data_IF_978954629913
#
_entry.id   IF_978954629913
#
_cell.length_a   1.000
_cell.length_b   1.000
_cell.length_c   1.000
_cell.angle_alpha   90.00
_cell.angle_beta   90.00
_cell.angle_gamma   90.00
#
_symmetry.space_group_name_H-M   'P 1'
#
loop_
_entity.id
_entity.type
_entity.pdbx_description
1 polymer ?
#
# COMPACT_ATOMS: atom_id res chain seq x y z
N UNK A 1 67.91 -27.51 17.62
CA UNK A 1 66.53 -27.29 18.53
C UNK A 1 65.76 -26.82 17.93
N UNK A 2 64.39 -27.49 17.20
CA UNK A 2 63.19 -28.68 17.10
C UNK A 2 63.57 -28.74 15.68
N UNK A 3 63.60 -30.22 14.41
CA UNK A 3 63.19 -31.30 15.26
C UNK A 3 61.34 -31.67 15.15
N UNK A 4 61.53 -32.02 13.68
CA UNK A 4 60.33 -32.76 13.58
C UNK A 4 58.96 -32.18 13.73
N UNK A 5 58.09 -32.18 12.83
CA UNK A 5 56.76 -32.75 12.67
C UNK A 5 56.81 -33.16 11.41
N UNK A 6 56.43 -34.65 11.62
CA UNK A 6 56.08 -35.42 10.61
C UNK A 6 54.72 -35.15 9.43
N UNK A 7 55.32 -35.95 8.57
CA UNK A 7 54.25 -35.96 7.37
C UNK A 7 52.83 -36.24 7.46
N UNK A 8 52.58 -37.32 8.87
CA UNK A 8 51.06 -37.57 9.42
C UNK A 8 50.45 -36.70 10.30
N UNK A 9 51.24 -35.25 10.64
CA UNK A 9 50.52 -34.92 11.25
C UNK A 9 49.74 -33.75 10.44
N UNK A 10 50.22 -33.39 9.23
CA UNK A 10 49.43 -32.69 8.44
C UNK A 10 48.09 -33.03 7.89
N UNK A 11 47.94 -34.59 8.09
CA UNK A 11 46.82 -35.14 7.22
C UNK A 11 45.75 -35.51 8.37
N UNK A 12 46.05 -34.67 9.43
CA UNK A 12 44.99 -34.78 10.53
C UNK A 12 44.28 -33.40 10.83
N UNK A 13 44.96 -32.84 10.75
CA UNK A 13 44.40 -31.52 11.00
C UNK A 13 43.61 -30.84 9.12
N UNK A 14 43.79 -31.36 8.43
CA UNK A 14 43.36 -31.17 6.86
C UNK A 14 41.90 -31.46 6.97
N UNK A 15 41.63 -32.75 7.98
CA UNK A 15 40.54 -33.65 7.88
C UNK A 15 39.44 -32.95 8.82
N UNK A 16 40.08 -32.18 10.03
CA UNK A 16 39.50 -31.18 10.94
C UNK A 16 38.75 -29.93 10.42
N UNK A 17 39.08 -29.48 9.23
CA UNK A 17 38.99 -28.34 8.51
C UNK A 17 38.40 -28.28 7.87
N UNK A 18 37.68 -29.16 6.80
CA UNK A 18 36.54 -29.90 5.84
C UNK A 18 35.19 -30.26 6.52
N UNK A 19 35.50 -30.36 7.57
CA UNK A 19 34.08 -31.12 8.56
C UNK A 19 33.29 -29.97 8.96
N UNK A 20 34.01 -28.27 8.56
CA UNK A 20 33.80 -27.23 9.14
C UNK A 20 32.74 -26.55 8.18
N UNK A 21 33.16 -27.19 7.01
CA UNK A 21 32.90 -26.46 5.74
C UNK A 21 31.07 -27.31 5.73
N UNK A 22 30.19 -27.55 6.43
CA UNK A 22 29.27 -28.11 5.97
C UNK A 22 28.63 -26.46 6.52
N UNK A 23 28.41 -26.21 5.15
CA UNK A 23 27.45 -25.02 4.98
C UNK A 23 26.03 -25.30 6.07
N UNK A 24 25.93 -24.39 7.22
CA UNK A 24 25.20 -24.16 7.71
C UNK A 24 24.21 -23.28 6.30
N UNK A 25 23.61 -23.80 5.63
CA UNK A 25 22.76 -23.32 4.88
C UNK A 25 21.84 -22.02 6.40
N UNK A 26 21.90 -21.08 5.77
CA UNK A 26 20.94 -20.40 6.88
C UNK A 26 19.30 -21.24 6.93
N UNK A 27 19.14 -21.32 8.11
CA UNK A 27 17.48 -22.09 7.88
C UNK A 27 16.71 -21.03 7.26
N UNK A 28 16.11 -21.43 6.76
CA UNK A 28 15.43 -20.19 5.15
C UNK A 28 14.32 -19.93 6.04
N UNK A 29 14.74 -18.05 6.44
CA UNK A 29 13.02 -18.10 6.98
C UNK A 29 11.94 -18.30 6.16
N UNK A 30 10.78 -18.53 6.53
CA UNK A 30 9.92 -19.39 6.05
C UNK A 30 9.38 -18.17 4.53
N UNK A 31 9.36 -18.85 3.48
CA UNK A 31 9.06 -18.33 2.55
C UNK A 31 8.00 -18.16 2.03
N UNK A 32 7.05 -17.39 1.58
CA UNK A 32 6.43 -17.16 0.66
C UNK A 32 7.00 -17.51 -0.69
N UNK A 33 6.15 -18.07 -1.48
CA UNK A 33 6.30 -18.12 -2.89
C UNK A 33 4.92 -18.12 -3.93
N UNK A 34 5.68 -17.01 -4.94
CA UNK A 34 4.32 -16.32 -5.85
C UNK A 34 4.67 -17.19 -7.32
N UNK A 35 3.26 -17.53 -7.96
CA UNK A 35 2.90 -17.78 -9.10
C UNK A 35 2.38 -17.18 -9.93
N UNK A 36 2.24 -16.99 -11.22
CA UNK A 36 1.85 -16.99 -12.28
C UNK A 36 1.33 -17.97 -13.24
N UNK A 37 -0.36 -18.34 -13.50
CA UNK A 37 0.28 -19.37 -14.68
C UNK A 37 -1.43 -19.12 -14.76
N UNK A 38 -1.96 -20.56 -15.05
CA UNK A 38 -3.68 -20.91 -14.98
C UNK A 38 -4.96 -21.58 -14.16
N UNK A 39 -5.54 -21.43 -14.27
CA UNK A 39 -6.76 -22.29 -13.55
C UNK A 39 -7.14 -22.28 -14.55
N UNK A 40 -8.33 -23.88 -15.55
CA UNK A 40 -8.81 -24.02 -16.12
C UNK A 40 -8.67 -23.00 -17.70
N UNK A 41 -7.57 -22.66 -17.80
CA UNK A 41 -7.09 -21.56 -18.84
C UNK A 41 -7.69 -19.94 -18.39
N UNK A 42 -7.80 -20.06 -17.37
CA UNK A 42 -8.14 -18.21 -16.96
C UNK A 42 -6.45 -17.95 -15.98
N UNK A 43 -5.96 -16.58 -16.04
CA UNK A 43 -5.03 -16.31 -15.79
C UNK A 43 -5.05 -15.86 -14.16
N UNK A 44 -4.50 -16.49 -13.22
CA UNK A 44 -4.24 -16.58 -11.89
C UNK A 44 -3.10 -15.62 -11.27
N UNK A 45 -2.89 -15.29 -10.28
CA UNK A 45 -1.84 -15.24 -9.69
C UNK A 45 -2.10 -15.99 -8.06
N UNK A 46 -0.76 -16.74 -7.72
CA UNK A 46 -1.06 -17.69 -6.37
C UNK A 46 0.16 -17.18 -5.65
N UNK A 47 -0.23 -16.96 -4.12
CA UNK A 47 1.31 -16.71 -3.40
C UNK A 47 0.59 -18.03 -2.38
N UNK A 48 1.82 -19.24 -2.01
CA UNK A 48 2.39 -20.23 -1.43
C UNK A 48 2.74 -19.81 -0.23
N UNK A 49 2.83 -20.03 1.24
CA UNK A 49 3.72 -20.28 2.06
C UNK A 49 5.01 -21.34 1.02
N UNK A 50 5.98 -21.51 1.67
CA UNK A 50 6.79 -22.75 0.96
C UNK A 50 6.41 -24.25 0.82
N UNK A 51 6.65 -24.48 -0.57
CA UNK A 51 5.54 -25.75 -0.79
C UNK A 51 6.16 -27.02 -0.26
N UNK A 52 7.66 -26.78 0.22
CA UNK A 52 8.37 -28.08 0.62
C UNK A 52 8.10 -28.25 2.45
N UNK A 53 7.22 -27.06 2.66
CA UNK A 53 6.77 -27.18 4.29
C UNK A 53 5.82 -28.07 4.59
N UNK A 54 6.00 -28.40 5.84
CA UNK A 54 4.45 -29.08 6.29
C UNK A 54 3.22 -29.03 6.29
N UNK A 55 3.20 -27.87 6.27
CA UNK A 55 1.93 -27.04 6.12
C UNK A 55 1.94 -26.29 5.23
N UNK A 56 0.99 -26.43 3.95
CA UNK A 56 0.79 -25.13 2.94
C UNK A 56 -0.66 -24.44 3.04
N UNK A 57 -0.39 -22.75 3.00
CA UNK A 57 -1.56 -22.25 2.86
C UNK A 57 -1.07 -21.19 1.68
N UNK A 58 -2.41 -20.59 1.45
CA UNK A 58 -2.33 -19.77 0.48
C UNK A 58 -3.34 -19.06 0.24
N UNK A 59 -3.24 -17.82 -0.89
CA UNK A 59 -4.24 -17.55 -1.76
C UNK A 59 -4.34 -17.23 -3.00
N UNK A 60 -4.80 -17.10 -3.77
CA UNK A 60 -5.12 -16.76 -5.37
C UNK A 60 -5.99 -15.78 -5.58
N UNK A 61 -5.78 -15.17 -6.72
CA UNK A 61 -6.62 -14.10 -7.40
C UNK A 61 -6.71 -14.14 -9.10
N UNK A 62 -8.08 -14.50 -9.48
CA UNK A 62 -7.71 -14.59 -11.12
C UNK A 62 -7.70 -12.94 -11.17
N UNK A 63 -7.11 -12.71 -12.42
CA UNK A 63 -6.53 -11.52 -12.64
C UNK A 63 -8.02 -10.49 -13.75
N UNK A 64 -8.63 -11.12 -13.53
CA UNK A 64 -9.87 -10.49 -14.46
C UNK A 64 -10.91 -10.27 -12.87
N UNK A 65 -10.55 -10.60 -11.90
CA UNK A 65 -11.69 -9.92 -10.69
C UNK A 65 -10.60 -9.73 -9.63
N UNK A 66 -9.58 -9.95 -9.28
CA UNK A 66 -8.52 -9.05 -8.32
C UNK A 66 -8.84 -9.35 -6.82
N UNK A 67 -10.41 -9.89 -6.71
CA UNK A 67 -10.18 -10.44 -5.33
C UNK A 67 -10.05 -11.77 -4.59
N UNK A 68 -9.02 -11.92 -3.62
CA UNK A 68 -8.33 -13.44 -3.15
C UNK A 68 -9.24 -14.22 -2.63
N UNK A 69 -8.56 -15.44 -3.11
CA UNK A 69 -9.56 -16.37 -2.69
C UNK A 69 -8.65 -17.67 -1.60
N UNK A 70 -8.97 -17.59 -0.11
CA UNK A 70 -8.30 -18.23 0.09
C UNK A 70 -7.87 -19.90 0.15
N UNK A 71 -6.53 -20.30 -0.09
CA UNK A 71 -6.80 -21.88 -0.01
C UNK A 71 -5.82 -22.51 1.29
N UNK A 72 -6.87 -23.18 2.14
CA UNK A 72 -6.35 -24.09 3.42
C UNK A 72 -5.58 -25.38 3.31
N UNK A 73 -4.63 -25.23 3.96
CA UNK A 73 -4.15 -26.73 4.41
C UNK A 73 -5.11 -28.18 4.29
N UNK A 74 -4.64 -28.97 3.23
CA UNK A 74 -5.50 -30.58 3.54
C UNK A 74 -4.31 -31.70 3.95
N UNK A 75 -3.76 -31.70 2.91
CA UNK A 75 -2.31 -32.64 3.38
C UNK A 75 -1.34 -31.85 2.32
N UNK A 76 -0.09 -32.22 2.62
CA UNK A 76 1.02 -31.86 2.39
C UNK A 76 2.07 -33.63 2.48
N UNK A 77 2.35 -34.22 1.66
CA UNK A 77 3.21 -35.47 1.08
C UNK A 77 4.34 -35.12 -0.13
N UNK A 78 5.71 -35.89 0.28
CA UNK A 78 6.68 -35.97 -0.96
C UNK A 78 6.24 -35.29 -2.30
N UNK A 79 6.04 -33.78 -2.69
CA UNK A 79 6.18 -33.50 -4.00
C UNK A 79 4.75 -33.27 -3.69
N UNK A 80 3.74 -33.19 -3.36
CA UNK A 80 2.23 -33.09 -3.57
C UNK A 80 1.98 -32.43 -2.58
N UNK A 81 0.89 -31.32 -2.63
CA UNK A 81 0.00 -30.73 -1.94
C UNK A 81 -1.49 -30.43 -2.14
N UNK A 82 -2.02 -30.65 -1.26
CA UNK A 82 -3.50 -30.60 -1.22
C UNK A 82 -3.82 -29.15 -0.34
N UNK A 83 -4.89 -28.68 -1.11
CA UNK A 83 -5.43 -27.70 -0.78
C UNK A 83 -7.04 -27.89 -0.71
N UNK A 84 -7.89 -26.89 0.11
CA UNK A 84 -9.08 -26.21 0.22
C UNK A 84 -9.50 -25.27 -0.11
N UNK A 85 -10.09 -24.80 -1.49
CA UNK A 85 -10.43 -23.15 -1.65
C UNK A 85 -12.01 -23.19 -1.33
N UNK A 86 -12.02 -22.10 -0.45
CA UNK A 86 -13.11 -21.54 0.16
C UNK A 86 -14.31 -21.21 -1.06
N UNK A 87 -15.48 -21.59 -0.68
CA UNK A 87 -16.61 -21.09 -1.13
C UNK A 87 -16.82 -19.94 -1.05
N UNK A 88 -17.78 -18.73 -1.29
CA UNK A 88 -18.34 -17.40 -0.74
C UNK A 88 -19.39 -17.46 0.79
N UNK A 89 -18.67 -16.88 1.48
CA UNK A 89 -19.64 -17.04 2.98
C UNK A 89 -20.66 -16.34 2.60
N UNK A 90 -21.87 -16.49 2.96
CA UNK A 90 -23.57 -15.96 3.28
C UNK A 90 -23.99 -15.90 4.40
N UNK A 91 -25.00 -16.02 4.97
CA UNK A 91 -26.13 -16.37 6.25
C UNK A 91 -26.30 -17.37 6.06
N UNK A 92 -26.18 -18.40 5.06
CA UNK A 92 -26.59 -19.46 4.43
C UNK A 92 -25.33 -20.68 3.99
N UNK A 93 -24.71 -20.22 3.80
CA UNK A 93 -23.15 -20.78 3.28
C UNK A 93 -22.04 -21.14 4.56
N UNK A 94 -22.29 -20.18 5.68
CA UNK A 94 -21.18 -20.78 6.20
C UNK A 94 -22.21 -20.87 7.65
N UNK A 95 -21.48 -21.65 8.71
CA UNK A 95 -22.18 -22.14 9.67
C UNK A 95 -21.94 -21.20 11.09
N UNK A 96 -22.31 -20.99 11.98
CA UNK A 96 -21.86 -20.04 12.88
C UNK A 96 -22.33 -20.45 14.38
N UNK A 97 -21.50 -20.31 15.33
CA UNK A 97 -22.10 -20.65 16.41
C UNK A 97 -22.87 -19.82 17.32
N UNK A 98 -23.45 -20.04 18.86
CA UNK A 98 -23.91 -19.28 19.22
C UNK A 98 -22.97 -17.91 19.71
N UNK A 99 -21.92 -17.70 19.53
CA UNK A 99 -21.14 -16.36 19.53
C UNK A 99 -21.27 -15.77 18.30
N UNK A 100 -21.24 -16.23 17.05
CA UNK A 100 -21.55 -15.79 15.78
C UNK A 100 -20.17 -16.03 15.14
N UNK A 101 -19.41 -17.24 16.06
CA UNK A 101 -18.28 -17.30 15.10
C UNK A 101 -17.96 -18.32 14.14
N UNK A 102 -17.54 -18.71 13.15
CA UNK A 102 -17.69 -19.51 11.88
C UNK A 102 -17.16 -20.58 12.60
N UNK A 103 -17.64 -21.71 12.58
CA UNK A 103 -17.22 -22.83 12.71
C UNK A 103 -17.14 -23.74 11.92
N UNK A 104 -17.63 -23.65 10.44
CA UNK A 104 -17.87 -24.52 9.26
C UNK A 104 -18.15 -23.45 8.04
N UNK A 105 -16.83 -23.25 7.29
CA UNK A 105 -16.41 -22.39 6.01
C UNK A 105 -16.84 -23.67 4.87
N UNK A 106 -17.68 -22.76 3.95
CA UNK A 106 -17.90 -23.79 2.75
C UNK A 106 -16.79 -23.83 1.81
N UNK A 107 -17.08 -25.25 1.17
CA UNK A 107 -15.49 -25.56 0.54
C UNK A 107 -16.05 -25.55 -0.75
N UNK A 108 -15.50 -24.51 -2.17
CA UNK A 108 -15.86 -24.89 -3.83
C UNK A 108 -14.94 -25.92 -3.88
N UNK A 109 -13.67 -26.04 -3.93
CA UNK A 109 -12.91 -27.00 -4.50
C UNK A 109 -12.02 -27.67 -3.54
N UNK A 110 -11.41 -28.46 -3.85
CA UNK A 110 -9.70 -29.03 -3.68
C UNK A 110 -8.44 -28.78 -4.64
N UNK A 111 -7.96 -28.35 -3.97
CA UNK A 111 -6.84 -28.26 -5.82
C UNK A 111 -5.46 -29.18 -5.07
N UNK A 112 -5.20 -30.22 -6.41
CA UNK A 112 -4.15 -30.72 -5.61
C UNK A 112 -2.63 -30.16 -6.82
N UNK A 113 -2.35 -30.54 -6.09
CA UNK A 113 -0.64 -29.97 -6.53
C UNK A 113 0.58 -30.92 -6.30
N UNK A 114 0.81 -30.66 -7.79
CA UNK A 114 2.46 -31.42 -7.82
C UNK A 114 3.88 -29.88 -7.97
N UNK A 115 4.75 -30.28 -7.55
CA UNK A 115 5.92 -29.65 -7.35
C UNK A 115 6.68 -29.99 -8.26
N UNK A 116 7.51 -29.40 -9.05
CA UNK A 116 8.47 -29.74 -9.93
C UNK A 116 9.82 -29.51 -9.23
N UNK A 117 10.41 -30.62 -9.54
CA UNK A 117 12.19 -30.22 -9.65
C UNK A 117 12.71 -28.66 -10.29
N UNK A 118 11.83 -28.02 -11.08
CA UNK A 118 12.11 -26.63 -11.52
C UNK A 118 11.38 -25.56 -10.65
N UNK A 119 10.80 -25.87 -9.72
CA UNK A 119 9.76 -24.70 -8.94
C UNK A 119 8.41 -24.68 -9.80
N UNK A 120 8.58 -25.44 -10.74
CA UNK A 120 6.78 -25.16 -11.19
C UNK A 120 5.50 -26.22 -10.77
N UNK A 121 4.78 -25.64 -10.70
CA UNK A 121 3.25 -26.23 -10.54
C UNK A 121 2.73 -27.16 -11.36
N UNK A 122 2.00 -28.33 -10.78
CA UNK A 122 1.21 -29.06 -11.66
C UNK A 122 -0.05 -29.21 -11.00
N UNK A 123 -1.33 -29.20 -11.41
CA UNK A 123 -2.27 -30.04 -10.67
C UNK A 123 -3.68 -30.16 -11.26
N UNK A 124 -4.54 -30.39 -10.41
CA UNK A 124 -5.95 -30.22 -10.45
C UNK A 124 -7.09 -29.48 -9.72
N UNK A 125 -7.76 -28.55 -10.11
CA UNK A 125 -8.86 -27.85 -9.54
C UNK A 125 -9.74 -29.14 -9.42
N UNK A 126 -10.41 -29.56 -8.61
CA UNK A 126 -11.29 -30.30 -8.24
C UNK A 126 -12.81 -30.00 -7.29
N UNK A 127 -13.66 -29.23 -8.64
CA UNK A 127 -14.52 -29.11 -7.52
C UNK A 127 -15.55 -29.67 -6.80
N UNK A 128 -16.12 -29.00 -5.75
CA UNK A 128 -17.17 -29.57 -4.42
C UNK A 128 -18.28 -30.26 -5.07
N UNK A 129 -18.71 -29.47 -5.80
CA UNK A 129 -20.27 -29.88 -6.94
C UNK A 129 -20.16 -31.08 -8.19
N UNK A 130 -19.45 -31.61 -7.70
CA UNK A 130 -18.90 -32.88 -8.81
C UNK A 130 -18.77 -32.41 -10.33
N UNK A 131 -18.49 -30.95 -10.70
CA UNK A 131 -17.90 -30.78 -11.94
C UNK A 131 -17.34 -31.44 -12.80
N UNK A 132 -16.48 -30.87 -13.84
CA UNK A 132 -15.24 -31.57 -14.79
C UNK A 132 -14.07 -30.96 -13.81
N UNK A 133 -13.14 -31.70 -13.22
CA UNK A 133 -12.08 -31.39 -13.16
C UNK A 133 -11.27 -29.94 -14.21
N UNK A 134 -10.53 -29.15 -13.43
CA UNK A 134 -9.87 -28.04 -14.36
C UNK A 134 -8.49 -28.18 -14.39
N UNK A 135 -7.35 -28.12 -15.11
CA UNK A 135 -6.08 -27.97 -15.19
C UNK A 135 -5.45 -26.82 -14.63
N UNK A 136 -4.49 -27.44 -13.64
CA UNK A 136 -3.78 -26.28 -12.91
C UNK A 136 -2.06 -26.31 -13.04
N UNK A 137 -1.98 -24.44 -13.94
CA UNK A 137 -0.51 -24.73 -14.73
C UNK A 137 0.39 -23.31 -13.89
N UNK A 138 1.64 -23.43 -13.09
CA UNK A 138 1.98 -22.46 -12.08
C UNK A 138 2.98 -22.15 -12.80
N UNK A 139 4.09 -21.13 -12.85
CA UNK A 139 5.21 -20.87 -12.85
C UNK A 139 6.19 -19.69 -11.75
N UNK A 140 6.85 -20.06 -11.07
CA UNK A 140 7.61 -19.34 -9.61
C UNK A 140 7.67 -17.88 -10.73
N UNK A 141 7.84 -16.79 -10.24
CA UNK A 141 8.13 -15.37 -10.21
C UNK A 141 8.81 -14.65 -9.35
N UNK A 142 7.99 -15.12 -8.28
CA UNK A 142 8.64 -14.07 -6.68
C UNK A 142 9.16 -14.88 -5.90
N UNK A 143 9.98 -14.45 -4.72
CA UNK A 143 9.69 -15.01 -3.23
C UNK A 143 9.68 -13.88 -2.42
N UNK A 144 8.87 -13.99 -1.25
CA UNK A 144 9.12 -12.97 0.15
C UNK A 144 9.65 -14.03 0.87
N UNK A 145 10.31 -12.89 1.98
CA UNK A 145 10.19 -13.27 3.31
C UNK A 145 8.76 -13.19 4.27
N UNK A 146 8.47 -14.23 4.84
CA UNK A 146 7.60 -13.86 6.36
C UNK A 146 8.17 -13.76 7.63
N UNK A 147 7.63 -12.75 8.56
CA UNK A 147 7.65 -13.00 9.71
C UNK A 147 7.75 -13.93 10.26
N UNK A 148 9.27 -14.24 11.07
CA UNK A 148 9.09 -15.27 11.87
C UNK A 148 7.75 -16.39 12.58
N UNK A 149 7.01 -15.71 13.64
CA UNK A 149 6.28 -15.44 14.33
C UNK A 149 5.17 -15.89 13.52
N UNK A 150 4.47 -15.60 12.57
CA UNK A 150 3.54 -16.08 11.56
C UNK A 150 2.95 -16.85 11.91
N UNK A 151 1.89 -16.99 12.34
CA UNK A 151 0.52 -18.48 12.24
C UNK A 151 0.62 -18.61 10.46
N UNK A 152 0.74 -19.74 10.45
CA UNK A 152 0.48 -19.84 9.00
C UNK A 152 -0.77 -20.65 8.62
N UNK A 153 -2.31 -19.18 8.43
CA UNK A 153 -3.03 -19.48 8.04
C UNK A 153 -3.52 -18.69 6.71
N UNK A 154 -3.97 -18.77 5.78
CA UNK A 154 -4.06 -17.64 4.33
C UNK A 154 -4.43 -16.63 5.04
N UNK A 155 -5.04 -15.88 6.20
CA UNK A 155 -5.41 -14.79 6.66
C UNK A 155 -3.88 -14.33 6.90
N UNK A 156 -3.51 -14.66 7.66
CA UNK A 156 -2.27 -13.91 8.36
C UNK A 156 -1.14 -14.07 7.03
N UNK A 157 -1.21 -14.95 6.19
CA UNK A 157 -0.68 -15.01 5.06
C UNK A 157 -0.71 -13.17 4.22
N UNK A 158 -1.91 -13.28 3.77
CA UNK A 158 -2.35 -12.12 3.47
C UNK A 158 -2.11 -10.93 4.05
N UNK A 159 -2.37 -10.91 5.45
CA UNK A 159 -2.14 -9.19 6.48
C UNK A 159 -0.72 -9.34 6.71
N UNK A 160 0.39 -10.53 6.24
CA UNK A 160 1.60 -10.07 6.37
C UNK A 160 2.05 -9.36 5.17
N UNK A 161 1.72 -9.37 4.18
CA UNK A 161 2.10 -7.90 3.04
C UNK A 161 1.26 -6.79 3.32
N UNK A 162 0.19 -6.63 4.38
CA UNK A 162 -0.44 -5.60 4.63
C UNK A 162 -0.03 -4.77 5.09
N UNK A 163 0.34 -5.43 6.54
CA UNK A 163 1.36 -4.92 7.84
C UNK A 163 2.49 -4.34 7.15
N UNK A 164 3.38 -4.91 6.63
CA UNK A 164 4.50 -4.82 5.79
C UNK A 164 4.44 -3.23 5.19
N UNK A 165 3.13 -2.78 4.37
CA UNK A 165 3.20 -1.82 3.48
C UNK A 165 2.57 -0.66 4.58
N UNK A 166 2.02 -1.37 5.67
CA UNK A 166 1.28 -0.16 6.23
C UNK A 166 2.51 0.29 7.09
N UNK A 167 3.29 -0.51 7.78
CA UNK A 167 4.58 0.22 8.40
C UNK A 167 5.42 1.23 7.69
N UNK A 168 5.64 0.76 6.58
CA UNK A 168 6.53 1.36 5.85
C UNK A 168 5.68 1.61 4.13
N UNK A 169 4.55 2.54 3.71
CA UNK A 169 4.30 3.09 2.83
C UNK A 169 5.30 2.94 1.71
N UNK A 170 6.05 3.35 1.76
CA UNK A 170 7.12 4.19 1.02
C UNK A 170 7.90 2.29 0.07
N UNK A 171 7.82 1.31 1.25
CA UNK A 171 8.77 0.19 1.06
C UNK A 171 7.53 -0.76 -0.02
N UNK A 172 6.18 -0.46 0.02
CA UNK A 172 5.12 -0.96 -0.71
C UNK A 172 5.79 -1.03 -2.56
N UNK A 173 6.42 -2.20 -2.72
CA UNK A 173 7.15 -1.87 -3.72
C UNK A 173 6.79 -3.46 -4.73
N UNK A 174 7.46 -3.75 -5.65
CA UNK A 174 7.33 -4.99 -6.43
C UNK A 174 8.29 -6.35 -5.23
N UNK A 175 9.34 -5.96 -4.65
CA UNK A 175 10.16 -6.63 -4.21
C UNK A 175 9.43 -6.63 -2.57
N UNK A 176 8.89 -6.39 -1.64
CA UNK A 176 8.05 -6.44 -0.22
C UNK A 176 6.41 -6.76 -0.86
N UNK A 177 6.05 -6.88 -1.52
CA UNK A 177 4.67 -7.01 -2.23
C UNK A 177 4.59 -7.95 -3.39
N UNK A 178 5.78 -8.53 -3.85
CA UNK A 178 5.28 -9.49 -5.13
C UNK A 178 3.74 -9.48 -5.98
N UNK A 179 2.95 -10.24 -4.92
CA UNK A 179 1.93 -11.03 -5.14
C UNK A 179 0.87 -9.88 -5.64
N UNK A 180 1.32 -8.61 -4.81
CA UNK A 180 -0.28 -7.86 -5.16
C UNK A 180 0.43 -7.05 -6.65
N UNK A 181 1.51 -6.57 -6.73
CA UNK A 181 2.17 -6.25 -8.18
C UNK A 181 1.95 -6.95 -8.55
N UNK A 182 1.93 -8.46 -9.08
CA UNK A 182 1.43 -8.92 -10.24
C UNK A 182 0.24 -9.49 -10.27
N UNK A 183 -0.74 -9.29 -9.00
CA UNK A 183 -2.14 -9.31 -9.17
C UNK A 183 -2.78 -8.03 -9.97
N UNK A 184 -2.08 -7.12 -9.78
CA UNK A 184 -2.00 -5.61 -10.69
C UNK A 184 -1.53 -5.09 -11.95
N UNK A 185 -0.83 -6.16 -12.44
CA UNK A 185 -0.25 -6.47 -13.74
C UNK A 185 -1.34 -6.74 -15.14
N UNK A 186 -1.87 -5.87 -15.38
CA UNK A 186 -2.93 -5.85 -15.70
C UNK A 186 -3.05 -4.66 -16.62
N UNK A 187 -4.16 -4.48 -17.72
CA UNK A 187 -4.41 -3.80 -18.92
C UNK A 187 -5.26 -2.51 -18.13
N UNK A 188 -4.67 -1.46 -17.88
CA UNK A 188 -5.84 -0.11 -17.60
C UNK A 188 -6.18 0.61 -18.56
N UNK A 189 -7.28 1.17 -18.47
CA UNK A 189 -8.41 1.92 -19.45
C UNK A 189 -7.66 2.59 -18.93
N UNK A 190 -6.94 3.64 -20.52
CA UNK A 190 -6.74 5.34 -20.39
C UNK A 190 -8.39 6.25 -20.42
N UNK A 191 -8.63 7.20 -19.60
CA UNK A 191 -9.14 8.39 -19.95
C UNK A 191 -8.66 9.68 -21.26
N UNK A 192 -9.50 10.30 -21.09
CA UNK A 192 -8.57 11.64 -22.05
C UNK A 192 -7.86 12.54 -21.47
N UNK A 193 -6.82 12.87 -22.02
CA UNK A 193 -5.56 14.20 -22.14
C UNK A 193 -6.36 15.19 -21.44
N UNK A 194 -5.99 15.92 -20.07
CA UNK A 194 -6.27 17.01 -19.46
C UNK A 194 -5.10 17.93 -19.37
N UNK A 195 -5.04 19.53 -19.18
CA UNK A 195 -3.89 19.95 -19.07
C UNK A 195 -3.91 21.28 -18.01
N UNK A 196 -2.97 21.09 -16.96
CA UNK A 196 -3.13 22.06 -15.87
C UNK A 196 -1.81 22.95 -16.71
N UNK A 197 -1.92 24.05 -16.02
CA UNK A 197 -0.76 25.17 -16.82
C UNK A 197 0.24 24.58 -17.21
N UNK A 198 0.27 24.36 -18.61
CA UNK A 198 0.89 24.09 -19.73
C UNK A 198 1.19 22.45 -19.92
N UNK A 199 0.89 21.85 -18.15
CA UNK A 199 1.70 20.36 -18.24
C UNK A 199 0.21 19.56 -18.90
N UNK A 200 0.34 18.00 -18.88
CA UNK A 200 -0.71 17.45 -19.11
C UNK A 200 -0.52 16.06 -18.69
N UNK A 201 -1.56 15.51 -18.19
CA UNK A 201 -2.37 14.78 -17.64
C UNK A 201 -3.39 13.75 -17.57
N UNK A 202 -3.80 12.65 -17.62
CA UNK A 202 -4.84 11.84 -17.89
C UNK A 202 -5.22 10.42 -16.81
N UNK A 203 -6.20 10.18 -16.23
CA UNK A 203 -6.62 9.02 -15.62
C UNK A 203 -6.46 7.90 -16.08
N UNK A 204 -6.29 6.59 -15.48
CA UNK A 204 -5.85 5.14 -15.54
C UNK A 204 -6.70 4.55 -14.79
N UNK A 205 -7.90 3.74 -15.21
CA UNK A 205 -9.03 2.96 -14.63
C UNK A 205 -8.45 1.38 -14.13
N UNK A 206 -8.39 0.80 -13.04
CA UNK A 206 -8.48 -0.75 -13.56
C UNK A 206 -9.67 -1.25 -13.81
N UNK A 207 -10.13 -1.90 -14.59
CA UNK A 207 -11.47 -2.42 -14.87
C UNK A 207 -12.17 -3.38 -13.66
N UNK A 208 -11.40 -3.36 -12.51
CA UNK A 208 -11.75 -4.53 -11.39
C UNK A 208 -12.27 -3.62 -10.52
N UNK A 209 -11.51 -2.35 -10.00
CA UNK A 209 -11.70 -1.87 -8.77
C UNK A 209 -12.26 -0.13 -9.46
N UNK A 210 -12.07 0.17 -10.82
CA UNK A 210 -13.12 1.31 -11.32
C UNK A 210 -13.13 2.94 -11.20
N UNK A 211 -12.39 2.90 -10.00
CA UNK A 211 -11.69 4.31 -9.88
C UNK A 211 -10.47 4.47 -10.38
N UNK A 212 -11.06 6.16 -10.76
CA UNK A 212 -9.81 7.02 -11.54
C UNK A 212 -8.22 6.99 -10.44
N UNK A 213 -7.15 6.93 -11.41
CA UNK A 213 -5.93 7.52 -11.17
C UNK A 213 -5.33 8.52 -11.86
N UNK A 214 -4.64 9.26 -11.42
CA UNK A 214 -3.89 10.07 -12.52
C UNK A 214 -2.69 9.49 -12.94
N UNK A 215 -1.85 10.13 -14.16
CA UNK A 215 -0.65 9.78 -15.02
C UNK A 215 -0.17 11.05 -15.89
N UNK A 216 0.93 11.58 -15.35
CA UNK A 216 1.01 12.26 -16.28
C UNK A 216 1.84 11.77 -17.61
N UNK A 217 1.26 12.68 -18.51
CA UNK A 217 1.85 13.02 -19.91
C UNK A 217 2.67 13.49 -20.26
N UNK A 218 2.74 14.56 -19.98
CA UNK A 218 3.90 15.58 -20.39
C UNK A 218 4.05 16.79 -19.57
N UNK A 219 5.49 16.97 -19.05
CA UNK A 219 5.43 18.01 -18.41
C UNK A 219 5.89 19.73 -19.38
N UNK A 220 5.32 20.71 -19.15
CA UNK A 220 5.75 22.13 -19.70
C UNK A 220 6.88 22.29 -20.50
N UNK A 221 7.84 22.26 -19.79
CA UNK A 221 9.29 22.01 -20.03
C UNK A 221 10.03 20.84 -20.66
N UNK A 222 9.14 19.64 -20.90
CA UNK A 222 9.70 18.43 -21.36
C UNK A 222 10.65 17.37 -20.52
N UNK A 223 10.48 17.84 -19.25
CA UNK A 223 10.86 16.73 -18.15
C UNK A 223 10.74 15.41 -18.06
N UNK A 224 11.25 14.50 -17.68
CA UNK A 224 11.08 12.94 -17.55
C UNK A 224 9.45 13.09 -16.94
N UNK A 225 8.92 12.13 -16.90
CA UNK A 225 7.24 11.64 -16.33
C UNK A 225 7.51 10.48 -15.32
N UNK A 226 8.43 9.82 -15.92
CA UNK A 226 8.94 8.17 -15.45
C UNK A 226 8.98 7.98 -13.46
N UNK A 227 9.75 8.73 -13.19
CA UNK A 227 9.84 8.99 -11.63
C UNK A 227 8.46 9.46 -10.79
N UNK A 228 7.65 10.27 -11.41
CA UNK A 228 6.50 10.61 -11.45
C UNK A 228 5.56 9.90 -10.97
N UNK A 229 5.50 9.26 -12.18
CA UNK A 229 4.33 7.89 -12.84
C UNK A 229 4.75 6.81 -12.11
N UNK A 230 5.92 6.64 -11.62
CA UNK A 230 6.52 5.27 -10.47
C UNK A 230 5.51 5.57 -9.50
N UNK A 231 5.75 6.89 -9.18
CA UNK A 231 5.06 6.92 -7.14
C UNK A 231 3.88 7.14 -7.81
N UNK A 232 2.73 7.75 -8.50
CA UNK A 232 1.47 8.10 -8.97
C UNK A 232 1.50 6.14 -9.31
N UNK A 233 1.86 5.10 -10.00
CA UNK A 233 1.43 4.16 -10.24
C UNK A 233 1.58 3.17 -8.81
N UNK A 234 2.41 3.26 -7.75
CA UNK A 234 2.99 2.67 -6.27
C UNK A 234 1.37 3.03 -5.60
N UNK A 235 1.26 4.19 -5.80
CA UNK A 235 0.07 4.83 -4.62
C UNK A 235 -1.22 4.14 -5.24
N UNK A 236 -1.60 3.63 -6.65
CA UNK A 236 -2.24 3.76 -7.24
C UNK A 236 -2.54 1.91 -6.78
N UNK A 237 -1.75 1.12 -6.89
CA UNK A 237 -1.54 -0.15 -7.00
C UNK A 237 -2.15 -0.45 -4.94
N UNK A 238 -1.30 0.42 -4.20
CA UNK A 238 -2.01 0.38 -2.61
C UNK A 238 -3.18 0.19 -2.65
N UNK A 239 -4.04 1.29 -3.39
CA UNK A 239 -5.55 1.72 -3.48
C UNK A 239 -6.15 0.46 -3.63
N UNK A 240 -6.02 0.00 -4.70
CA UNK A 240 -6.47 -1.49 -5.53
C UNK A 240 -6.09 -2.29 -4.39
N UNK A 241 -5.07 -2.66 -3.88
CA UNK A 241 -4.68 -3.86 -2.69
C UNK A 241 -5.96 -3.44 -1.28
N UNK A 242 -6.29 -2.17 -1.06
CA UNK A 242 -7.05 -2.30 -0.41
C UNK A 242 -8.66 -2.60 -0.83
N UNK A 243 -9.21 -1.98 -1.90
CA UNK A 243 -10.10 -2.72 -2.32
C UNK A 243 -10.25 -4.05 -2.91
N UNK A 244 -9.40 -4.76 -3.07
CA UNK A 244 -9.42 -5.93 -3.42
C UNK A 244 -9.29 -6.88 -2.47
N UNK A 245 -8.98 -6.46 -0.99
CA UNK A 245 -8.88 -7.15 0.39
C UNK A 245 -10.25 -7.48 0.74
N UNK A 246 -11.02 -5.79 0.47
CA UNK A 246 -12.32 -5.64 0.89
C UNK A 246 -13.27 -6.41 0.08
N UNK A 247 -13.03 -7.01 -1.21
CA UNK A 247 -13.58 -7.68 -1.80
C UNK A 247 -13.01 -9.08 -1.20
N UNK A 248 -12.15 -9.55 -1.14
CA UNK A 248 -11.69 -11.01 -0.50
C UNK A 248 -12.74 -11.17 0.72
N UNK A 249 -13.04 -10.10 1.58
CA UNK A 249 -14.00 -10.56 2.77
C UNK A 249 -15.09 -11.15 2.08
N UNK A 250 -15.43 -11.74 0.69
CA UNK A 250 -16.36 -12.56 0.74
C UNK A 250 -15.92 -14.09 1.45
N UNK A 251 -14.44 -14.35 1.91
CA UNK A 251 -14.56 -15.76 2.17
C UNK A 251 -14.09 -15.42 3.97
N UNK A 252 -14.43 -16.73 4.37
CA UNK A 252 -13.98 -17.00 6.14
C UNK A 252 -12.82 -16.54 6.52
N UNK A 253 -11.99 -17.50 5.45
CA UNK A 253 -10.20 -17.40 5.95
C UNK A 253 -9.60 -15.92 5.13
N UNK A 254 -10.89 -15.10 4.63
CA UNK A 254 -9.88 -13.72 4.50
C UNK A 254 -10.94 -12.65 5.16
N UNK A 255 -11.86 -12.86 6.41
CA UNK A 255 -12.40 -11.93 6.78
C UNK A 255 -13.95 -11.57 7.05
N UNK A 256 -14.23 -12.53 6.61
CA UNK A 256 -15.95 -12.50 5.97
C UNK A 256 -16.60 -12.52 7.84
N UNK A 257 -17.19 -11.53 7.92
CA UNK A 257 -18.40 -11.16 9.27
C UNK A 257 -19.77 -10.97 8.43
N UNK A 258 -20.36 -11.43 8.86
CA UNK A 258 -21.89 -11.36 8.91
C UNK A 258 -22.40 -9.80 9.12
N UNK A 259 -23.10 -9.29 8.33
CA UNK A 259 -23.94 -7.81 8.04
C UNK A 259 -22.65 -6.90 8.61
N UNK A 260 -21.26 -7.00 8.25
CA UNK A 260 -20.49 -6.39 7.99
C UNK A 260 -20.14 -6.12 6.70
N UNK A 261 -20.55 -5.71 5.77
CA UNK A 261 -20.11 -5.16 4.66
C UNK A 261 -19.18 -5.47 3.44
N UNK A 262 -18.48 -6.70 4.22
CA UNK A 262 -17.40 -7.36 3.34
C UNK A 262 -18.01 -8.23 2.04
N UNK A 263 -17.07 -7.96 1.01
CA UNK A 263 -17.46 -9.30 -0.06
C UNK A 263 -17.74 -8.18 -1.27
N UNK A 264 -17.61 -7.13 -1.60
CA UNK A 264 -17.40 -5.79 -2.23
C UNK A 264 -16.25 -5.30 -2.27
N UNK A 265 -16.28 -3.94 -3.50
CA UNK A 265 -15.39 -3.40 -3.19
C UNK A 265 -15.12 -2.03 -2.03
N UNK A 266 -15.81 -2.03 -1.25
CA UNK A 266 -16.29 -1.83 0.38
C UNK A 266 -16.23 -0.26 -0.19
N UNK A 267 -16.66 0.54 -1.80
CA UNK A 267 -17.13 1.62 -2.01
C UNK A 267 -15.72 2.06 -2.62
N UNK A 268 -14.83 1.84 -2.62
CA UNK A 268 -13.67 2.44 -3.52
C UNK A 268 -13.49 2.49 -4.61
N UNK A 269 -14.89 1.86 -5.60
CA UNK A 269 -15.32 2.66 -6.91
C UNK A 269 -15.98 3.85 -7.10
N UNK A 270 -16.07 4.43 -5.85
CA UNK A 270 -16.57 6.41 -5.29
C UNK A 270 -15.49 6.76 -4.89
N UNK A 271 -14.24 6.54 -5.01
CA UNK A 271 -13.12 7.54 -4.75
C UNK A 271 -13.01 8.49 -5.83
N UNK A 272 -13.08 9.61 -4.96
CA UNK A 272 -12.18 10.85 -5.66
C UNK A 272 -10.81 11.40 -5.83
N UNK A 273 -10.10 10.84 -6.84
CA UNK A 273 -8.87 11.55 -7.07
C UNK A 273 -8.41 12.63 -7.64
N UNK A 274 -7.97 13.51 -7.20
CA UNK A 274 -7.99 14.46 -8.48
C UNK A 274 -6.26 15.33 -7.98
N UNK A 275 -5.80 15.40 -9.02
CA UNK A 275 -5.23 16.52 -9.19
C UNK A 275 -5.08 17.57 -9.41
N UNK A 276 -4.02 18.04 -7.90
CA UNK A 276 -4.19 19.71 -7.09
C UNK A 276 -3.59 20.41 -7.67
N UNK A 277 -2.77 19.94 -8.34
CA UNK A 277 -1.56 20.46 -8.59
C UNK A 277 -0.03 19.91 -9.25
N UNK A 278 0.16 20.44 -10.47
CA UNK A 278 1.28 19.74 -11.48
C UNK A 278 2.01 20.48 -11.99
N UNK A 279 3.53 20.37 -11.82
CA UNK A 279 4.67 21.36 -12.29
C UNK A 279 5.72 19.96 -12.69
N UNK A 280 7.22 20.34 -13.07
CA UNK A 280 8.03 19.25 -13.59
C UNK A 280 8.79 19.22 -11.93
N UNK A 281 8.24 19.83 -11.15
CA UNK A 281 9.25 19.91 -9.53
C UNK A 281 7.83 19.35 -8.83
N UNK A 282 6.69 19.80 -8.73
CA UNK A 282 5.72 19.12 -7.88
C UNK A 282 4.65 18.57 -7.86
N UNK A 283 4.04 17.48 -7.38
CA UNK A 283 3.07 16.95 -7.88
C UNK A 283 1.98 16.92 -6.57
N UNK A 284 1.15 17.48 -6.87
CA UNK A 284 0.03 17.25 -5.21
C UNK A 284 -1.10 16.70 -5.63
N UNK A 285 -1.94 15.55 -5.33
CA UNK A 285 -3.53 15.00 -5.39
C UNK A 285 -4.11 14.68 -3.90
N UNK A 286 -5.08 14.91 -4.56
CA UNK A 286 -6.18 14.72 -3.27
C UNK A 286 -6.82 13.04 -3.63
N UNK A 287 -7.22 12.79 -1.92
CA UNK A 287 -7.91 11.63 -2.39
C UNK A 287 -8.99 11.59 -1.29
N UNK A 288 -9.97 11.60 -1.63
CA UNK A 288 -11.16 11.65 -0.96
C UNK A 288 -12.34 10.73 -0.95
N UNK A 289 -13.03 10.02 -0.32
CA UNK A 289 -14.30 9.40 -0.27
C UNK A 289 -14.65 8.75 1.24
N UNK A 290 -15.22 7.73 1.14
CA UNK A 290 -16.17 6.94 2.46
C UNK A 290 -15.78 5.28 2.09
N UNK A 291 -15.16 5.15 2.36
CA UNK A 291 -14.46 3.43 2.30
C UNK A 291 -15.03 2.69 3.66
N UNK A 292 -16.03 1.93 3.17
CA UNK A 292 -16.39 0.70 4.28
C UNK A 292 -16.07 -0.86 3.89
N UNK A 293 -15.24 -1.68 4.31
CA UNK A 293 -14.99 -2.82 4.78
C UNK A 293 -15.43 -4.09 5.41
N UNK A 294 -16.53 -3.42 6.16
CA UNK A 294 -16.75 -3.81 7.50
C UNK A 294 -16.23 -3.14 8.91
N UNK A 295 -16.31 -3.29 10.07
CA UNK A 295 -16.04 -2.26 11.38
C UNK A 295 -17.31 -1.34 11.96
N UNK A 296 -16.95 -0.47 12.66
CA UNK A 296 -18.04 -0.45 13.35
C UNK A 296 -18.43 1.29 12.51
N UNK A 297 -17.42 1.81 11.32
CA UNK A 297 -18.20 2.85 10.86
C UNK A 297 -17.18 2.65 9.33
N UNK A 298 -17.45 3.01 8.57
CA UNK A 298 -17.03 4.03 7.18
C UNK A 298 -15.66 5.00 7.21
N UNK A 299 -14.46 4.33 7.06
CA UNK A 299 -13.44 5.68 6.78
C UNK A 299 -13.67 7.04 5.55
N UNK A 300 -14.55 8.10 6.43
CA UNK A 300 -14.47 9.22 5.39
C UNK A 300 -13.39 9.87 5.70
N UNK A 301 -12.59 10.14 4.99
CA UNK A 301 -11.18 10.73 4.19
C UNK A 301 -10.52 12.00 3.47
N UNK A 302 -10.36 12.83 3.49
CA UNK A 302 -9.88 13.80 2.75
C UNK A 302 -8.23 13.82 2.93
N UNK A 303 -7.06 13.48 2.15
CA UNK A 303 -5.89 12.61 2.23
C UNK A 303 -5.49 13.96 0.83
N UNK A 304 -4.36 14.38 1.14
CA UNK A 304 -3.56 15.54 0.24
C UNK A 304 -2.18 14.68 0.14
N UNK A 305 -1.57 14.79 -0.90
CA UNK A 305 -0.18 13.78 -1.22
C UNK A 305 -0.05 14.83 -2.02
N UNK A 306 1.84 14.63 -1.41
CA UNK A 306 2.74 15.86 -2.38
C UNK A 306 3.94 14.51 -2.67
N UNK A 307 4.24 15.33 -3.97
CA UNK A 307 5.88 14.32 -4.01
C UNK A 307 6.97 15.65 -4.93
N UNK A 308 7.77 15.14 -4.65
CA UNK A 308 9.27 15.98 -5.68
C UNK A 308 8.84 14.98 -7.15
N UNK A 309 8.57 15.63 -8.03
CA UNK A 309 7.68 14.97 -9.72
C UNK A 309 9.22 14.29 -10.01
N UNK A 310 10.69 14.94 -9.72
CA UNK A 310 11.87 14.93 -10.54
C UNK A 310 12.15 13.53 -9.83
N UNK A 311 12.21 13.07 -8.25
CA UNK A 311 12.59 11.60 -7.87
C UNK A 311 11.56 11.00 -7.84
N UNK A 312 10.14 11.10 -7.63
CA UNK A 312 9.07 10.32 -7.06
C UNK A 312 9.24 10.44 -5.38
N UNK A 313 9.79 10.88 -4.81
CA UNK A 313 9.80 10.54 -3.26
C UNK A 313 8.82 11.68 -2.55
N UNK A 314 8.26 11.35 -1.65
CA UNK A 314 7.38 12.17 -0.80
C UNK A 314 8.53 13.40 -0.72
N UNK A 315 7.36 14.54 -1.19
CA UNK A 315 7.60 15.90 -0.46
C UNK A 315 7.60 16.60 0.87
N UNK A 316 8.58 17.06 1.38
CA UNK A 316 8.87 18.09 2.41
C UNK A 316 8.20 19.11 2.81
N UNK A 317 7.23 19.40 3.35
CA UNK A 317 6.71 20.77 3.00
C UNK A 317 7.79 22.11 3.58
N UNK A 318 8.80 21.73 4.49
CA UNK A 318 9.66 22.35 5.28
C UNK A 318 10.42 22.86 4.18
N UNK A 319 10.49 22.68 2.57
CA UNK A 319 11.16 22.17 1.36
C UNK A 319 10.64 24.01 0.88
N UNK A 320 9.35 24.33 0.75
CA UNK A 320 8.85 25.25 0.92
C UNK A 320 8.75 26.37 1.43
N UNK A 321 7.76 25.82 3.07
CA UNK A 321 7.40 26.86 4.35
C UNK A 321 8.87 26.54 5.56
N UNK A 322 8.85 27.52 5.76
CA UNK A 322 9.85 27.64 6.96
C UNK A 322 9.52 27.45 8.03
N UNK A 323 8.39 27.65 8.47
CA UNK A 323 7.74 26.68 10.04
C UNK A 323 6.97 25.42 9.57
N UNK A 324 7.51 24.74 9.04
CA UNK A 324 6.81 23.08 8.65
C UNK A 324 8.10 22.24 9.43
N UNK A 325 7.64 22.15 10.50
CA UNK A 325 8.84 21.52 11.66
C UNK A 325 8.38 20.34 11.45
N UNK A 326 9.38 18.88 12.12
CA UNK A 326 9.39 17.62 11.98
C UNK A 326 9.56 17.59 13.86
N UNK A 327 7.98 17.08 14.31
CA UNK A 327 7.97 16.77 15.68
C UNK A 327 7.90 15.77 16.28
N UNK A 328 7.79 14.98 15.94
CA UNK A 328 8.36 13.33 16.35
C UNK A 328 9.20 12.12 15.51
N UNK A 329 9.85 11.20 15.75
CA UNK A 329 10.24 10.19 14.93
C UNK A 329 9.12 9.02 14.62
N UNK A 330 8.30 9.13 13.79
CA UNK A 330 7.44 7.90 13.46
C UNK A 330 7.87 6.50 14.11
N UNK A 331 8.46 5.75 14.81
CA UNK A 331 9.02 4.88 14.89
C UNK A 331 9.07 4.50 16.35
N UNK A 332 9.56 5.90 17.19
CA UNK A 332 9.76 5.77 18.06
C UNK A 332 8.83 6.55 18.98
N UNK A 333 8.51 7.62 18.36
CA UNK A 333 7.74 8.68 18.60
C UNK A 333 8.21 9.86 19.41
N UNK A 334 9.72 9.70 19.73
CA UNK A 334 10.66 11.02 20.56
C UNK A 334 10.76 12.21 19.90
N UNK A 335 10.74 13.45 20.41
CA UNK A 335 11.00 14.67 19.74
C UNK A 335 11.98 14.91 18.71
N UNK A 336 12.08 15.65 18.02
CA UNK A 336 12.36 15.49 16.66
C UNK A 336 13.92 16.99 16.96
N UNK A 337 15.64 16.36 17.33
CA UNK A 337 15.86 17.71 17.68
C UNK A 337 17.26 17.91 16.11
N UNK A 338 16.95 17.12 14.93
CA UNK A 338 17.89 17.69 14.11
C UNK A 338 16.41 17.58 12.24
N UNK A 339 16.34 18.94 12.24
CA UNK A 339 15.30 19.21 11.38
C UNK A 339 15.71 18.70 9.97
N UNK A 340 17.06 19.23 9.98
CA UNK A 340 17.86 18.73 8.49
C UNK A 340 17.66 16.97 8.13
N UNK A 341 18.21 16.34 8.93
CA UNK A 341 17.79 15.32 9.01
C UNK A 341 16.55 14.74 8.61
N UNK A 342 15.61 15.28 9.45
CA UNK A 342 13.82 15.16 9.09
C UNK A 342 13.50 15.57 7.54
N UNK A 343 14.13 16.48 7.13
CA UNK A 343 13.81 16.99 5.79
C UNK A 343 14.40 16.21 4.97
N UNK A 344 15.36 15.02 5.07
CA UNK A 344 16.21 14.44 4.03
C UNK A 344 15.78 13.04 3.72
N UNK A 345 13.89 12.67 5.05
CA UNK A 345 13.74 11.36 5.13
C UNK A 345 12.35 11.40 5.26
N UNK A 346 10.86 12.41 4.48
CA UNK A 346 10.28 12.68 5.29
C UNK A 346 9.24 12.09 5.85
N UNK A 347 9.09 11.05 5.51
CA UNK A 347 8.40 9.59 5.75
C UNK A 347 8.48 9.11 7.26
N UNK A 348 10.03 9.57 7.41
CA UNK A 348 10.63 9.07 8.94
C UNK A 348 9.77 9.78 10.19
N UNK A 349 9.24 11.24 9.57
CA UNK A 349 9.06 11.88 10.59
C UNK A 349 7.45 12.50 10.60
N UNK A 350 6.84 12.62 11.77
CA UNK A 350 5.97 14.04 11.80
C UNK A 350 5.86 15.07 11.86
N UNK A 351 5.29 16.06 10.87
CA UNK A 351 5.59 17.19 10.83
C UNK A 351 4.20 17.79 11.29
N UNK A 352 4.61 19.37 11.73
CA UNK A 352 3.24 20.05 12.21
C UNK A 352 3.72 21.43 11.73
N UNK A 353 2.44 22.83 11.72
CA UNK A 353 3.07 24.04 11.55
C UNK A 353 3.45 24.61 12.80
N UNK A 354 4.40 25.47 12.68
CA UNK A 354 4.95 26.16 13.77
C UNK A 354 3.79 27.49 13.81
N UNK A 355 4.35 28.29 14.92
CA UNK A 355 3.35 29.38 15.43
C UNK A 355 3.19 30.46 14.36
N UNK A 356 4.09 30.51 13.28
CA UNK A 356 3.89 31.87 12.33
C UNK A 356 2.88 31.29 11.51
N UNK A 357 2.88 29.99 10.95
CA UNK A 357 2.24 29.42 9.79
C UNK A 357 0.16 29.42 10.76
N UNK A 358 0.71 28.96 12.08
CA UNK A 358 -0.92 29.45 12.31
C UNK A 358 -1.05 30.86 12.53
N UNK A 359 -0.55 31.71 13.22
CA UNK A 359 -0.94 32.78 13.37
C UNK A 359 -1.33 33.65 12.35
N UNK A 360 -0.63 33.18 11.41
CA UNK A 360 -1.13 33.97 9.11
C UNK A 360 -2.82 32.92 9.30
N UNK A 361 -2.49 31.81 9.32
CA UNK A 361 -4.43 30.91 9.31
C UNK A 361 -5.20 31.89 9.86
N UNK A 362 -5.18 31.91 11.22
CA UNK A 362 -5.95 32.46 12.12
C UNK A 362 -6.45 33.65 11.78
N UNK A 363 -5.07 34.68 11.11
CA UNK A 363 -5.72 36.20 11.09
C UNK A 363 -6.32 36.50 9.66
N UNK A 364 -6.23 35.43 8.88
CA UNK A 364 -7.37 35.29 7.95
C UNK A 364 -8.38 34.48 7.95
N UNK A 365 -8.75 33.75 8.79
CA UNK A 365 -9.91 32.53 8.74
C UNK A 365 -10.93 33.56 8.68
N UNK A 366 -11.69 35.01 8.88
CA UNK A 366 -12.72 35.79 8.41
C UNK A 366 -12.75 35.71 7.45
N UNK A 367 -11.69 36.28 6.78
CA UNK A 367 -11.39 36.58 4.82
C UNK A 367 -11.95 35.17 3.89
N UNK A 368 -11.98 34.02 4.37
CA UNK A 368 -12.03 33.00 3.61
C UNK A 368 -13.55 32.74 3.41
N UNK A 369 -14.44 33.66 3.48
CA UNK A 369 -15.39 33.44 3.49
C UNK A 369 -16.15 32.05 4.02
N UNK A 370 -15.91 30.82 4.58
CA UNK A 370 -16.67 30.11 5.43
C UNK A 370 -18.17 30.20 6.46
N UNK A 371 -18.35 29.70 5.90
CA UNK A 371 -19.44 29.45 6.95
C UNK A 371 -19.73 29.46 8.11
N UNK A 372 -20.06 30.47 9.16
CA UNK A 372 -20.19 31.28 10.34
C UNK A 372 -20.59 30.15 11.16
N UNK A 373 -21.49 29.61 10.87
CA UNK A 373 -22.03 27.70 12.17
C UNK A 373 -21.42 27.22 11.95
N UNK A 374 -20.88 26.81 10.30
CA UNK A 374 -20.14 25.64 10.53
C UNK A 374 -18.26 26.14 11.31
N UNK A 375 -17.84 27.22 11.39
CA UNK A 375 -16.69 27.70 11.55
C UNK A 375 -16.83 27.75 12.66
N UNK A 376 -18.05 28.20 13.60
CA UNK A 376 -18.37 27.71 15.00
C UNK A 376 -18.69 26.24 15.63
N UNK A 377 -19.23 25.71 14.79
CA UNK A 377 -19.67 24.32 15.07
C UNK A 377 -18.48 23.30 15.12
N UNK A 378 -17.41 23.97 14.39
CA UNK A 378 -15.98 23.23 14.52
C UNK A 378 -14.91 23.47 14.88
N UNK A 379 -15.16 24.65 15.80
CA UNK A 379 -14.33 25.42 16.52
C UNK A 379 -13.24 25.52 15.74
N UNK A 380 -12.95 26.19 14.64
CA UNK A 380 -12.38 26.08 13.07
C UNK A 380 -10.83 26.87 14.06
N UNK A 381 -11.07 27.75 15.03
CA UNK A 381 -9.65 28.53 15.70
C UNK A 381 -8.82 27.55 16.47
N UNK A 382 -9.46 26.41 17.40
CA UNK A 382 -8.67 25.75 18.10
C UNK A 382 -8.66 24.83 17.17
N UNK A 383 -8.94 23.85 16.21
CA UNK A 383 -8.33 23.13 15.55
C UNK A 383 -7.28 23.51 14.88
N UNK A 384 -7.09 24.79 14.21
CA UNK A 384 -5.87 25.56 13.61
C UNK A 384 -4.65 25.35 14.90
N UNK A 385 -5.04 25.80 16.13
CA UNK A 385 -3.79 26.41 16.88
C UNK A 385 -3.42 24.64 17.47
N UNK A 386 -4.33 23.61 17.92
CA UNK A 386 -4.06 22.14 18.20
C UNK A 386 -3.56 21.21 17.02
N UNK A 387 -2.90 21.62 15.77
CA UNK A 387 -2.31 21.26 15.37
C UNK A 387 -2.86 20.62 13.89
N UNK A 388 -3.99 20.91 13.41
CA UNK A 388 -4.79 20.17 12.36
C UNK A 388 -4.54 21.09 11.63
N UNK A 389 -3.54 22.11 10.83
CA UNK A 389 -3.48 23.20 9.75
C UNK A 389 -2.33 22.51 8.71
N UNK A 390 -3.31 21.71 7.71
CA UNK A 390 -2.23 21.36 6.73
C UNK A 390 -1.94 22.26 5.67
N UNK A 391 -1.30 21.30 4.48
CA UNK A 391 -1.19 22.23 3.42
C UNK A 391 -1.03 21.48 1.40
N UNK A 392 -1.93 22.49 0.74
CA UNK A 392 -1.55 21.52 -0.43
C UNK A 392 -1.18 22.88 -1.52
N UNK A 393 -0.94 22.12 -2.70
CA UNK A 393 -0.44 23.11 -3.64
C UNK A 393 -1.43 23.15 -4.68
N UNK A 394 -2.11 24.11 -5.76
CA UNK A 394 -3.19 24.56 -6.14
C UNK A 394 -2.51 25.27 -7.48
N UNK A 395 -3.45 24.99 -8.37
CA UNK A 395 -3.18 26.09 -9.71
C UNK A 395 -2.53 27.21 -9.77
N UNK A 396 -1.63 27.83 -11.15
CA UNK A 396 -0.63 29.23 -10.44
C UNK A 396 0.29 29.73 -9.58
N UNK A 397 1.17 28.53 -8.95
CA UNK A 397 1.49 28.55 -7.46
C UNK A 397 1.30 29.36 -6.40
N UNK A 398 0.08 28.89 -6.26
CA UNK A 398 -1.01 28.53 -4.76
C UNK A 398 -0.85 27.59 -3.77
N UNK A 399 -0.87 28.72 -2.77
CA UNK A 399 -0.52 27.48 -1.50
C UNK A 399 -1.85 27.32 -0.59
N UNK A 400 -2.75 26.09 -0.57
CA UNK A 400 -3.85 26.36 -0.12
C UNK A 400 -3.69 25.63 1.29
N UNK A 401 -3.85 26.44 2.83
CA UNK A 401 -4.33 26.33 4.05
C UNK A 401 -5.85 25.64 4.16
N UNK A 402 -5.12 24.26 4.82
CA UNK A 402 -6.73 23.62 5.20
C UNK A 402 -6.75 22.89 6.51
N UNK A 403 -7.62 22.70 7.18
CA UNK A 403 -8.14 21.58 8.26
C UNK A 403 -7.72 19.96 7.21
N UNK A 404 -6.79 19.87 7.95
CA UNK A 404 -6.71 18.10 8.39
C UNK A 404 -5.97 17.20 9.17
N UNK A 405 -6.22 15.84 9.07
CA UNK A 405 -6.13 14.47 9.97
C UNK A 405 -7.13 14.95 11.16
N UNK A 406 -8.20 14.95 10.55
CA UNK A 406 -9.24 14.87 11.76
C UNK A 406 -9.49 13.59 12.06
N UNK A 407 -9.73 13.18 12.92
CA UNK A 407 -10.12 11.71 13.29
C UNK A 407 -11.49 12.06 12.66
N UNK A 408 -12.35 10.56 12.46
CA UNK A 408 -13.53 10.14 11.51
C UNK A 408 -14.68 10.78 12.42
N UNK A 409 -14.57 11.70 13.32
CA UNK A 409 -16.15 11.66 13.95
C UNK A 409 -16.05 13.37 13.94
N UNK A 410 -15.03 13.94 13.93
CA UNK A 410 -14.92 15.29 12.88
C UNK A 410 -14.60 15.42 12.21
N UNK A 411 -14.49 14.82 11.22
CA UNK A 411 -14.19 14.71 9.82
C UNK A 411 -14.85 15.57 9.01
N UNK A 412 -15.89 16.27 9.11
CA UNK A 412 -16.61 17.13 8.59
C UNK A 412 -16.47 18.23 8.77
N UNK A 413 -15.61 18.79 9.85
CA UNK A 413 -14.57 20.17 9.44
C UNK A 413 -13.65 20.02 9.06
N UNK A 414 -13.39 19.37 8.27
CA UNK A 414 -12.07 19.40 7.36
C UNK A 414 -12.70 20.56 5.94
N UNK A 415 -11.93 21.56 5.94
CA UNK A 415 -12.20 22.61 5.31
C UNK A 415 -10.69 23.28 4.72
N UNK A 416 -10.59 24.30 3.74
CA UNK A 416 -10.41 25.06 3.19
C UNK A 416 -10.32 26.51 4.04
N UNK A 417 -9.02 26.91 4.75
CA UNK A 417 -9.48 27.70 5.24
C UNK A 417 -8.36 29.24 4.46
N UNK A 418 -7.74 28.85 3.83
CA UNK A 418 -7.40 30.02 3.10
C UNK A 418 -6.37 29.65 1.68
N UNK A 419 -6.33 30.49 0.72
CA UNK A 419 -5.51 30.46 -0.88
C UNK A 419 -4.75 31.19 -1.41
N UNK A 420 -3.63 31.55 -0.78
CA UNK A 420 -2.81 32.50 -1.10
C UNK A 420 -1.86 32.09 -2.75
N UNK A 421 -1.29 32.85 -2.99
CA UNK A 421 -0.18 32.88 -3.79
C UNK A 421 1.26 33.04 -3.47
N UNK A 422 2.01 32.17 -3.69
CA UNK A 422 3.08 31.76 -2.97
C UNK A 422 4.24 33.34 -3.02
N UNK A 423 3.68 33.93 -3.73
CA UNK A 423 4.30 35.14 -4.07
C UNK A 423 3.94 36.58 -3.40
N UNK A 424 3.12 35.76 -2.36
CA UNK A 424 2.19 36.73 -1.81
C UNK A 424 2.60 36.36 -0.65
N UNK A 425 3.04 35.88 -0.10
CA UNK A 425 3.84 35.49 0.89
C UNK A 425 5.08 35.09 1.30
N UNK A 426 5.98 35.86 0.74
CA UNK A 426 7.22 35.77 1.17
C UNK A 426 8.20 35.49 2.45
N UNK A 427 7.58 36.29 3.34
CA UNK A 427 7.65 35.96 4.85
C UNK A 427 7.38 34.44 5.06
N UNK A 428 6.45 33.62 4.82
CA UNK A 428 6.31 32.53 4.81
C UNK A 428 7.51 31.23 4.36
N UNK A 429 8.09 31.62 3.47
CA UNK A 429 8.78 30.73 2.49
C UNK A 429 10.15 30.29 3.09
N UNK A 430 10.30 29.49 3.02
CA UNK A 430 12.14 28.82 2.91
C UNK A 430 12.79 29.02 2.17
N UNK A 431 14.13 29.45 2.24
CA UNK A 431 14.72 29.90 1.14
C UNK A 431 15.22 28.84 -0.36
N UNK A 432 14.82 27.88 -0.10
CA UNK A 432 14.63 26.57 -0.81
C UNK A 432 13.35 26.67 -1.76
N UNK A 433 12.40 27.09 -1.70
CA UNK A 433 11.18 27.27 -2.41
C UNK A 433 11.36 27.64 -3.85
N UNK A 434 11.99 28.52 -3.85
CA UNK A 434 12.64 28.65 -5.67
C UNK A 434 13.26 27.64 -6.45
N UNK A 435 13.62 26.76 -5.34
CA UNK A 435 14.23 25.42 -6.06
C UNK A 435 12.97 24.75 -7.02
N UNK A 436 11.73 24.62 -6.44
CA UNK A 436 10.75 23.98 -6.67
C UNK A 436 9.35 24.99 -7.66
N UNK A 437 9.50 26.38 -7.44
CA UNK A 437 8.90 27.66 -7.54
C UNK A 437 9.67 28.21 -8.38
N UNK A 438 10.19 27.97 -9.34
CA UNK A 438 10.94 29.02 -10.28
C UNK A 438 10.57 30.39 -10.30
N UNK A 439 9.20 30.25 -10.12
CA UNK A 439 8.72 32.16 -10.31
C UNK A 439 8.97 32.84 -9.31
N UNK A 440 9.26 32.26 -8.20
CA UNK A 440 9.96 32.79 -6.47
C UNK A 440 10.77 33.19 -6.98
N UNK A 441 11.67 33.03 -7.94
CA UNK A 441 13.11 33.53 -7.81
C UNK A 441 13.55 34.68 -8.56
N UNK A 442 12.79 36.18 -7.97
CA UNK A 442 13.22 37.65 -8.64
C UNK A 442 13.52 38.55 -7.28
#
# INVERSE_FOLDING_TARGET
>A
MLDGLTLGEIHMRLVLVIALLLSTAPAFAADAVIYKGTLGGKDIVVELTDPSADQVVGRYSYLSQGGDIPLSSVDTSEGVVTLAEEAPCTETTCVFDDNYEIVEVPIGAHWQLRVKDDGSITGGWNPADGSAVLDIELTEVARRTLPEDMAITPADLADSAWVASYDNPAAFSRDSAPYDFAKMDVALTEGPTRTMDGNSYRDVIDPRSKFPFPRVVAFADGSPVEAANTRLAARHAQINMSAFACLSKAYAGLGYRDGMGGGGLGDFDGESIEIAYLSPTVINWTETGSTYCGGAYPNNHFDSYIIDARTGADFALGWVLKDWIATADTTNYEPVTDQAAALENPNGYLFAPGQPLIDYALAYLDEAGLDPDLASECQLPDLIAEGNLGFRFAPENKLVFAITGLAHANFACSEDVLTVSLSDIPELLALTASDYFPDLAN
#
